data_IF_080546648017
#
_entry.id   IF_080546648017
#
_cell.length_a   1.000
_cell.length_b   1.000
_cell.length_c   1.000
_cell.angle_alpha   90.00
_cell.angle_beta   90.00
_cell.angle_gamma   90.00
#
_symmetry.space_group_name_H-M   'P 1'
#
loop_
_entity.id
_entity.type
_entity.pdbx_description
1 polymer ?
#
# COMPACT_ATOMS: atom_id res chain seq x y z
N UNK A 1 -11.17 7.67 11.14
CA UNK A 1 -10.63 6.56 10.75
C UNK A 1 -10.66 6.27 9.17
N UNK A 2 -11.58 5.79 8.94
CA UNK A 2 -12.03 5.70 7.40
C UNK A 2 -11.92 7.10 6.23
N UNK A 3 -12.30 8.20 7.13
CA UNK A 3 -12.26 9.51 6.41
C UNK A 3 -10.76 10.31 6.61
N UNK A 4 -10.08 9.31 7.78
CA UNK A 4 -8.54 9.76 7.25
C UNK A 4 -7.82 9.13 6.06
N UNK A 5 -8.14 7.59 6.22
CA UNK A 5 -7.71 7.30 5.00
C UNK A 5 -7.68 7.35 3.65
N UNK A 6 -9.04 8.26 3.51
CA UNK A 6 -8.62 9.03 2.52
C UNK A 6 -8.67 10.17 2.04
N UNK A 7 -7.69 10.65 3.31
CA UNK A 7 -6.98 12.07 3.15
C UNK A 7 -5.22 11.57 2.63
N UNK A 8 -4.79 10.08 2.75
CA UNK A 8 -3.74 9.74 2.72
C UNK A 8 -3.26 9.54 1.00
N UNK A 9 -3.89 10.50 0.21
CA UNK A 9 -3.58 10.65 -0.95
C UNK A 9 -1.96 10.87 -1.65
N UNK A 10 -1.36 11.64 -0.67
CA UNK A 10 0.31 12.02 -0.65
C UNK A 10 1.00 10.93 -0.48
N UNK A 11 0.49 9.74 -0.11
CA UNK A 11 1.45 8.69 0.82
C UNK A 11 1.14 7.49 0.22
N UNK A 12 1.98 6.72 0.36
CA UNK A 12 2.09 5.32 0.38
C UNK A 12 2.37 4.67 0.66
N UNK A 13 1.25 2.95 0.94
CA UNK A 13 1.53 2.22 1.83
C UNK A 13 1.55 0.61 1.36
N UNK A 14 1.53 -0.18 2.32
CA UNK A 14 1.15 -1.98 2.22
C UNK A 14 0.15 -2.06 3.00
N UNK A 15 -1.21 -2.58 2.71
CA UNK A 15 -2.70 -2.60 3.05
C UNK A 15 -2.22 -4.05 3.26
N UNK A 16 -2.58 -5.02 4.31
CA UNK A 16 -2.79 -6.01 4.66
C UNK A 16 -3.98 -6.09 5.63
N UNK A 17 -4.95 -6.80 4.60
CA UNK A 17 -6.14 -7.34 4.92
C UNK A 17 -6.58 -8.91 5.77
N UNK A 18 -7.57 -8.50 6.85
CA UNK A 18 -8.48 -9.73 7.42
C UNK A 18 -7.51 -10.02 8.79
N UNK A 19 -6.81 -8.62 9.48
CA UNK A 19 -6.26 -9.04 10.35
C UNK A 19 -7.13 -9.38 11.56
N UNK A 20 -7.26 -10.55 12.22
CA UNK A 20 -7.66 -11.44 13.19
C UNK A 20 -6.89 -11.42 14.64
N UNK A 21 -7.51 -11.72 15.86
CA UNK A 21 -6.68 -11.93 16.54
C UNK A 21 -6.25 -10.64 17.30
N UNK A 22 -4.37 -11.26 17.73
CA UNK A 22 -4.19 -10.11 18.23
C UNK A 22 -3.16 -9.04 16.79
N UNK A 23 -3.20 -7.81 17.01
CA UNK A 23 -2.79 -7.05 15.71
C UNK A 23 -1.38 -6.57 15.66
N UNK A 24 -0.48 -7.19 17.15
CA UNK A 24 0.73 -6.92 17.12
C UNK A 24 1.36 -7.75 16.62
N UNK A 25 1.06 -9.14 16.42
CA UNK A 25 1.33 -10.11 16.31
C UNK A 25 1.45 -10.22 14.82
N UNK A 26 0.11 -9.45 14.28
CA UNK A 26 0.52 -9.38 12.78
C UNK A 26 1.61 -8.10 12.30
N UNK A 27 1.48 -7.15 13.25
CA UNK A 27 2.72 -6.28 12.93
C UNK A 27 4.21 -6.63 13.39
N UNK A 28 4.61 -7.42 13.94
CA UNK A 28 5.74 -8.65 14.23
C UNK A 28 5.72 -9.30 13.26
N UNK A 29 5.05 -9.87 12.80
CA UNK A 29 5.01 -11.28 11.85
C UNK A 29 5.13 -10.17 10.69
N UNK A 30 4.37 -9.27 9.57
CA UNK A 30 4.92 -8.63 8.23
C UNK A 30 6.21 -8.51 8.92
N UNK A 31 7.00 -7.74 9.89
CA UNK A 31 7.65 -7.41 9.90
C UNK A 31 9.10 -8.01 9.95
N UNK A 32 8.70 -9.30 10.64
CA UNK A 32 10.05 -10.37 10.53
C UNK A 32 9.60 -10.90 9.23
N UNK A 33 9.00 -11.14 8.38
CA UNK A 33 8.66 -11.57 6.72
C UNK A 33 9.21 -10.74 5.73
N UNK A 34 9.35 -9.65 6.17
CA UNK A 34 9.50 -8.74 5.37
C UNK A 34 11.33 -8.59 5.21
N UNK A 35 12.14 -8.37 6.83
CA UNK A 35 13.16 -8.73 7.45
C UNK A 35 13.63 -9.92 6.23
N UNK A 36 13.69 -11.06 6.75
CA UNK A 36 13.66 -12.29 5.94
C UNK A 36 14.19 -12.24 4.57
N UNK A 37 13.06 -11.55 3.55
CA UNK A 37 12.79 -11.46 2.56
C UNK A 37 14.01 -10.29 1.96
N UNK A 38 14.72 -9.35 3.37
CA UNK A 38 15.90 -8.14 2.77
C UNK A 38 15.24 -7.13 2.04
N UNK A 39 13.85 -7.12 2.28
CA UNK A 39 12.87 -5.88 1.50
C UNK A 39 13.17 -4.49 2.66
N UNK A 40 13.84 -4.57 3.51
CA UNK A 40 14.08 -3.51 3.92
C UNK A 40 15.74 -3.02 3.87
N UNK A 41 16.35 -2.12 3.40
CA UNK A 41 17.18 -1.44 3.69
C UNK A 41 17.75 -1.30 4.73
N UNK A 42 19.38 -1.41 5.30
CA UNK A 42 19.93 -1.05 6.51
C UNK A 42 19.21 -1.87 7.57
N UNK A 43 18.45 -2.93 7.66
CA UNK A 43 17.61 -3.11 8.69
C UNK A 43 16.43 -2.55 8.95
N UNK A 44 16.26 -1.78 8.49
CA UNK A 44 14.85 -0.74 9.02
C UNK A 44 13.68 -1.85 9.05
N UNK A 45 12.44 -1.61 9.53
CA UNK A 45 11.51 -1.50 9.78
C UNK A 45 9.95 -0.28 9.32
N UNK A 46 8.68 -1.14 9.29
CA UNK A 46 7.55 -0.21 9.69
C UNK A 46 6.90 -0.15 11.23
N UNK A 47 7.73 1.39 11.76
CA UNK A 47 6.97 1.45 12.79
C UNK A 47 5.79 2.67 12.51
N UNK A 48 5.71 2.88 11.38
CA UNK A 48 4.24 3.89 11.25
C UNK A 48 3.20 2.35 10.79
N UNK A 49 2.35 2.52 11.32
CA UNK A 49 1.25 1.05 11.27
C UNK A 49 0.13 1.23 11.59
N UNK A 50 -0.57 1.84 10.78
CA UNK A 50 -2.01 2.09 10.85
C UNK A 50 -3.25 1.07 11.18
N UNK A 51 -4.05 1.09 12.38
CA UNK A 51 -5.18 -0.12 12.06
C UNK A 51 -6.49 0.62 11.59
N UNK A 52 -7.28 -0.27 10.46
CA UNK A 52 -8.60 0.52 10.35
C UNK A 52 -9.97 -0.68 9.61
N UNK A 53 -10.61 -0.37 10.24
CA UNK A 53 -11.84 -1.40 9.82
C UNK A 53 -12.60 -0.82 8.58
N UNK A 54 -13.00 -1.79 7.70
CA UNK A 54 -14.19 -1.93 6.23
C UNK A 54 -14.50 -2.71 6.35
N UNK A 55 -15.56 -2.68 5.67
CA UNK A 55 -16.69 -3.94 5.70
C UNK A 55 -16.50 -5.13 6.67
N UNK A 56 -16.56 -4.75 8.05
CA UNK A 56 -15.98 -5.97 9.44
C UNK A 56 -15.08 -6.40 9.11
N UNK A 57 -14.14 -6.09 8.41
CA UNK A 57 -12.44 -6.71 8.08
C UNK A 57 -11.87 -5.52 8.48
N UNK A 58 -11.08 -6.07 9.67
CA UNK A 58 -9.67 -5.47 10.05
C UNK A 58 -8.23 -5.44 9.36
N UNK A 59 -7.87 -4.00 8.63
CA UNK A 59 -6.61 -4.34 8.42
C UNK A 59 -5.40 -3.34 9.11
N UNK A 60 -4.46 -3.81 8.25
CA UNK A 60 -3.52 -2.79 9.33
C UNK A 60 -2.90 -2.48 7.66
N UNK A 61 -2.92 -0.87 7.80
CA UNK A 61 -1.75 0.03 6.84
C UNK A 61 -0.40 -0.06 7.29
N UNK A 62 0.76 -0.22 6.41
CA UNK A 62 2.28 -0.22 6.78
C UNK A 62 2.80 0.82 5.88
N UNK A 63 3.13 2.14 6.56
CA UNK A 63 3.23 3.09 6.13
C UNK A 63 4.27 3.30 5.68
N UNK A 64 4.91 3.51 4.43
CA UNK A 64 6.26 3.61 3.54
C UNK A 64 6.44 4.95 3.73
N UNK A 65 6.22 6.45 4.40
CA UNK A 65 6.74 7.29 4.35
C UNK A 65 7.89 7.47 4.95
N UNK A 66 8.36 6.79 6.24
CA UNK A 66 9.17 6.45 7.04
C UNK A 66 9.90 5.23 7.02
N UNK A 67 10.02 4.40 6.27
CA UNK A 67 10.60 3.32 6.21
C UNK A 67 11.38 3.49 5.11
N UNK A 68 12.95 2.38 5.13
CA UNK A 68 13.75 2.79 3.89
C UNK A 68 13.17 1.60 3.26
N UNK A 69 12.62 1.03 2.00
CA UNK A 69 12.22 -0.03 1.74
C UNK A 69 12.28 -0.17 0.42
N UNK A 70 13.16 -1.48 -0.26
CA UNK A 70 13.31 -1.56 -1.69
C UNK A 70 11.98 -2.41 -2.56
N UNK A 71 11.53 -0.75 -3.04
CA UNK A 71 9.79 -1.07 -3.28
C UNK A 71 10.00 -2.07 -4.45
N UNK A 72 10.86 -2.72 -5.31
CA UNK A 72 10.83 -3.29 -6.18
C UNK A 72 10.77 -4.89 -5.48
N UNK A 73 11.31 -5.16 -4.57
CA UNK A 73 11.34 -6.43 -4.12
C UNK A 73 9.86 -6.77 -3.04
N UNK A 74 9.49 -5.66 -2.53
CA UNK A 74 8.21 -5.36 -1.71
C UNK A 74 6.77 -5.31 -2.47
N UNK A 75 7.30 -4.82 -3.87
CA UNK A 75 6.23 -5.45 -4.86
C UNK A 75 6.15 -6.74 -5.30
N UNK A 76 7.05 -7.00 -5.77
CA UNK A 76 7.67 -8.88 -5.90
C UNK A 76 7.03 -9.70 -4.65
N UNK A 77 7.56 -9.15 -3.45
CA UNK A 77 6.52 -9.89 -2.30
C UNK A 77 5.22 -10.07 -2.01
N UNK A 78 4.32 -8.65 -2.31
CA UNK A 78 2.97 -8.32 -2.44
C UNK A 78 2.75 -9.77 -3.36
N UNK A 79 2.63 -9.69 -4.41
CA UNK A 79 2.28 -10.42 -5.12
C UNK A 79 2.41 -11.42 -4.48
N UNK A 80 3.57 -12.06 -4.45
CA UNK A 80 3.79 -13.59 -4.03
C UNK A 80 2.53 -14.60 -3.15
N UNK A 81 2.90 -12.99 -1.40
CA UNK A 81 2.12 -13.64 -0.86
C UNK A 81 0.51 -12.72 -0.65
N UNK A 82 0.13 -12.31 -1.67
CA UNK A 82 -1.31 -11.93 -1.88
C UNK A 82 -2.28 -12.82 -1.34
N UNK A 83 -2.25 -14.35 -1.77
CA UNK A 83 -3.12 -14.91 -1.59
C UNK A 83 -3.27 -15.65 0.04
N UNK A 84 -2.21 -15.66 0.87
CA UNK A 84 -1.71 -15.92 2.26
C UNK A 84 -2.90 -14.00 3.16
N UNK A 85 -2.21 -12.83 2.67
CA UNK A 85 -2.11 -11.72 3.51
C UNK A 85 -3.20 -10.79 3.09
N UNK A 86 -3.75 -10.73 1.34
CA UNK A 86 -4.69 -9.89 0.39
C UNK A 86 -3.93 -8.69 0.78
N UNK A 87 -2.34 -8.88 0.41
CA UNK A 87 -1.36 -7.57 0.51
C UNK A 87 -1.95 -6.53 -1.08
N UNK A 88 -2.19 -5.43 -0.35
CA UNK A 88 -2.72 -4.42 -1.80
C UNK A 88 -1.95 -2.80 -1.05
N UNK A 89 -1.71 -1.98 -2.88
CA UNK A 89 -1.02 -0.60 -2.20
C UNK A 89 -1.88 0.02 -1.56
N UNK A 90 -1.72 1.00 -1.01
CA UNK A 90 -2.61 2.16 -0.43
C UNK A 90 -3.28 2.57 -1.38
N UNK A 91 -3.11 3.26 -2.74
CA UNK A 91 -3.33 3.79 -4.13
C UNK A 91 -4.24 2.99 -4.62
N UNK A 92 -4.17 1.88 -4.99
CA UNK A 92 -4.92 0.45 -4.96
C UNK A 92 -5.97 0.62 -4.18
N UNK A 93 -6.11 0.57 -2.91
CA UNK A 93 -7.39 0.38 -2.24
C UNK A 93 -7.90 1.71 -2.39
N UNK A 94 -7.73 2.90 -2.32
CA UNK A 94 -8.37 4.06 -2.09
C UNK A 94 -9.15 3.86 -3.17
N UNK A 95 -8.82 4.18 -4.67
CA UNK A 95 -8.87 3.76 -5.80
C UNK A 95 -10.47 2.43 -6.25
N UNK A 96 -10.03 1.38 -5.58
CA UNK A 96 -10.66 0.30 -6.12
C UNK A 96 -11.78 0.27 -5.20
N UNK A 97 -11.26 0.07 -3.60
CA UNK A 97 -12.22 -0.33 -2.70
C UNK A 97 -13.17 1.01 -2.11
N UNK A 98 -12.53 2.35 -2.33
CA UNK A 98 -13.38 3.79 -1.79
C UNK A 98 -14.38 4.21 -2.61
N UNK A 99 -14.00 4.04 -4.40
CA UNK A 99 -13.46 4.71 -5.74
C UNK A 99 -13.57 6.45 -5.47
N UNK A 100 -11.76 6.28 -4.81
CA UNK A 100 -11.36 7.86 -4.86
C UNK A 100 -10.45 8.22 -6.56
N UNK A 101 -10.86 7.25 -7.23
CA UNK A 101 -10.53 6.74 -8.67
C UNK A 101 -10.39 8.63 -9.50
N UNK A 102 -9.37 8.96 -9.58
CA UNK A 102 -9.15 10.43 -9.92
C UNK A 102 -9.37 11.79 -9.36
N UNK A 103 -9.44 11.71 -7.98
CA UNK A 103 -9.34 12.95 -6.94
C UNK A 103 -8.22 13.31 -7.22
N UNK A 104 -7.87 13.71 -8.94
CA UNK A 104 -7.06 15.05 -8.89
C UNK A 104 -6.96 16.08 -8.04
N UNK A 105 -5.79 16.46 -7.47
CA UNK A 105 -5.72 17.05 -6.74
C UNK A 105 -6.32 18.73 -7.46
N UNK A 106 -7.06 19.64 -6.90
CA UNK A 106 -7.62 20.62 -7.75
C UNK A 106 -6.48 21.59 -7.68
N UNK A 107 -5.53 21.38 -8.31
CA UNK A 107 -4.34 22.35 -8.94
C UNK A 107 -4.51 21.69 -10.45
N UNK A 108 -5.20 22.78 -11.02
CA UNK A 108 -6.02 22.86 -13.01
C UNK A 108 -4.95 22.72 -13.68
N UNK A 109 -4.59 21.76 -13.86
CA UNK A 109 -3.88 21.71 -15.44
C UNK A 109 -5.04 21.34 -16.57
N UNK A 110 -4.74 22.41 -17.42
CA UNK A 110 -5.75 22.17 -18.55
C UNK A 110 -5.41 20.81 -19.34
N UNK A 111 -6.28 20.26 -19.94
CA UNK A 111 -6.29 18.78 -20.79
C UNK A 111 -5.58 19.40 -21.87
N UNK A 112 -4.14 18.68 -22.34
CA UNK A 112 -3.54 18.53 -23.49
C UNK A 112 -4.54 17.28 -24.23
N UNK A 113 -4.71 17.68 -25.43
CA UNK A 113 -5.58 16.51 -26.08
C UNK A 113 -4.41 16.10 -27.43
N UNK A 114 -3.05 14.88 -26.99
CA UNK A 114 -2.72 14.16 -28.16
C UNK A 114 -2.57 12.48 -27.47
N UNK A 115 -3.33 12.10 -28.44
CA UNK A 115 -2.87 10.47 -28.67
C UNK A 115 -1.47 10.26 -29.06
N UNK A 116 -1.04 9.40 -27.75
CA UNK A 116 0.19 8.64 -28.53
C UNK A 116 -0.42 7.24 -28.52
N UNK A 117 -0.25 6.79 -29.28
CA UNK A 117 -0.34 4.85 -29.34
C UNK A 117 0.81 4.50 -28.25
N UNK A 118 0.35 3.58 -27.55
CA UNK A 118 1.14 2.88 -26.08
C UNK A 118 1.87 2.24 -27.22
N UNK A 119 3.17 2.12 -27.78
CA UNK A 119 3.56 0.64 -28.08
C UNK A 119 4.18 0.15 -26.75
N UNK A 120 3.66 -0.75 -26.25
CA UNK A 120 3.98 -2.21 -25.40
C UNK A 120 5.86 -2.17 -25.58
N UNK A 121 6.74 -1.59 -24.96
CA UNK A 121 8.08 -2.02 -25.28
C UNK A 121 7.97 -2.88 -24.42
N UNK A 122 8.42 -4.41 -25.17
CA UNK A 122 9.06 -5.38 -24.35
C UNK A 122 10.11 -4.93 -23.31
N UNK A 123 10.60 -4.88 -22.43
CA UNK A 123 11.56 -4.97 -21.79
C UNK A 123 12.96 -6.51 -21.61
#
# INVERSE_FOLDING_TARGET
MLDELKKMTDCEGLIIQGCGGDLQEWVDGINNALTEARIFNNGDNFKDVSVFEHNGITNLLFNMNVASVNVSALAMWRLQTHSQFGGTWLSDYLDNQLGLHGQETEDECEPEEDGEDMEMRQL
#
